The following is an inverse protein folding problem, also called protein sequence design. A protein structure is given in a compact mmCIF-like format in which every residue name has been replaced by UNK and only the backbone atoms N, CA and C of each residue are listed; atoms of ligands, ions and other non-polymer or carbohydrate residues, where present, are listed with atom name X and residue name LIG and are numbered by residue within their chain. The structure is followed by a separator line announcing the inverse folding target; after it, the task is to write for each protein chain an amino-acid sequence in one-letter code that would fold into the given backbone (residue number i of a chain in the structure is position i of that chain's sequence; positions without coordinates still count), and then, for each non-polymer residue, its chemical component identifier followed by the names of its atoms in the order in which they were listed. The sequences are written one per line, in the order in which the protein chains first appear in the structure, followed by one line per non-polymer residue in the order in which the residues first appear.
data_IF_369001262115
#
_entry.id   IF_369001262115
#
_cell.length_a   1.000
_cell.length_b   1.000
_cell.length_c   1.000
_cell.angle_alpha   90.00
_cell.angle_beta   90.00
_cell.angle_gamma   90.00
#
_symmetry.space_group_name_H-M   'P 1'
#
loop_
_entity.id
_entity.type
_entity.pdbx_description
1 polymer ?
#
# COMPACT_ATOMS: atom_id res chain seq x y z
N UNK A 1 17.04 -8.44 8.21
CA UNK A 1 16.95 -8.07 9.32
C UNK A 1 15.71 -8.89 9.97
N UNK A 2 15.57 -9.81 10.36
CA UNK A 2 15.35 -10.99 11.76
C UNK A 2 15.05 -10.06 12.77
N UNK A 3 13.96 -10.46 13.48
CA UNK A 3 13.33 -9.78 15.08
C UNK A 3 14.51 -10.14 15.82
N UNK A 4 15.56 -10.99 15.27
CA UNK A 4 16.74 -11.08 16.17
C UNK A 4 17.90 -9.69 15.50
N UNK A 5 17.87 -9.94 14.89
CA UNK A 5 19.21 -8.67 14.65
C UNK A 5 18.34 -7.04 14.74
N UNK A 6 17.18 -6.73 14.80
CA UNK A 6 16.35 -5.81 15.12
C UNK A 6 16.76 -5.48 16.56
N UNK A 7 16.88 -6.92 17.54
CA UNK A 7 17.39 -6.92 19.03
C UNK A 7 18.43 -6.07 19.24
N UNK A 8 19.44 -6.78 18.25
CA UNK A 8 20.94 -6.00 18.25
C UNK A 8 21.29 -4.53 18.15
N UNK A 9 19.94 -3.94 17.62
CA UNK A 9 19.84 -2.43 17.52
C UNK A 9 19.81 -1.85 18.39
N UNK A 10 18.21 -2.10 18.82
CA UNK A 10 17.47 -2.07 19.38
C UNK A 10 17.72 -1.77 21.46
N UNK A 11 17.58 -1.07 22.23
CA UNK A 11 17.65 -0.98 23.42
C UNK A 11 17.08 -2.11 24.39
N UNK A 12 17.76 -2.95 24.91
CA UNK A 12 17.85 -3.40 25.88
C UNK A 12 15.86 -3.38 26.43
N UNK A 13 14.84 -4.21 26.56
CA UNK A 13 13.40 -3.56 26.99
C UNK A 13 12.36 -4.59 26.50
N UNK A 14 11.07 -4.26 26.61
CA UNK A 14 9.71 -4.63 25.92
C UNK A 14 10.07 -3.77 24.33
N UNK A 15 9.86 -4.48 23.61
CA UNK A 15 10.27 -3.90 21.68
C UNK A 15 8.76 -3.24 21.82
N UNK A 16 7.45 -3.13 22.09
CA UNK A 16 6.50 -2.58 21.67
C UNK A 16 6.29 -1.48 22.66
N UNK A 17 6.65 -1.29 23.75
CA UNK A 17 6.75 -0.31 24.90
C UNK A 17 8.18 0.50 24.21
N UNK A 18 8.97 -0.09 23.62
CA UNK A 18 9.95 1.32 22.85
C UNK A 18 9.48 2.05 21.83
N UNK A 19 9.44 1.21 20.70
CA UNK A 19 8.23 1.36 19.22
C UNK A 19 7.27 2.70 19.66
N UNK A 20 6.55 2.20 20.74
CA UNK A 20 5.29 3.36 21.10
C UNK A 20 6.33 4.69 21.81
N UNK A 21 7.30 4.22 22.40
CA UNK A 21 7.73 5.35 23.05
C UNK A 21 8.37 6.34 21.85
N UNK A 22 9.29 5.67 21.00
CA UNK A 22 9.60 6.67 19.99
C UNK A 22 9.05 7.32 19.02
N UNK A 23 7.95 6.42 18.69
CA UNK A 23 6.73 6.93 17.90
C UNK A 23 5.86 8.52 18.58
N UNK A 24 5.27 8.36 19.94
CA UNK A 24 5.19 9.30 20.93
C UNK A 24 5.96 10.61 20.72
N UNK A 25 7.63 10.15 21.16
CA UNK A 25 8.50 11.03 20.64
C UNK A 25 8.98 12.16 19.72
N UNK A 26 8.33 11.10 18.28
CA UNK A 26 8.82 11.95 17.44
C UNK A 26 7.37 12.92 16.83
N UNK A 27 6.39 12.65 17.81
CA UNK A 27 5.18 13.34 17.63
C UNK A 27 4.89 14.76 18.33
N UNK A 28 5.88 14.55 19.60
CA UNK A 28 5.78 15.09 20.35
C UNK A 28 7.14 16.72 20.06
N UNK A 29 8.17 15.47 19.60
CA UNK A 29 9.06 16.74 18.71
C UNK A 29 8.39 17.21 17.82
N UNK A 30 7.39 17.24 16.75
CA UNK A 30 7.09 17.49 15.28
C UNK A 30 6.00 18.84 16.14
N UNK A 31 5.54 18.51 17.41
CA UNK A 31 4.32 19.42 17.60
C UNK A 31 5.68 20.76 18.49
N UNK A 32 6.76 20.93 18.62
CA UNK A 32 7.22 21.75 19.56
C UNK A 32 8.14 22.93 18.46
N UNK A 33 8.11 22.17 17.17
CA UNK A 33 8.29 22.86 15.59
C UNK A 33 7.85 23.99 15.97
N UNK A 34 6.21 24.24 15.98
CA UNK A 34 5.59 25.37 15.70
C UNK A 34 5.17 25.22 14.13
N UNK A 35 5.19 24.12 13.38
CA UNK A 35 5.10 23.76 11.76
C UNK A 35 3.97 24.31 11.59
N UNK A 36 2.82 24.84 12.12
CA UNK A 36 1.31 25.31 11.51
C UNK A 36 1.83 26.46 11.44
N UNK A 37 2.50 27.94 12.29
CA UNK A 37 3.05 28.97 11.98
C UNK A 37 4.00 28.80 11.66
N UNK A 38 4.91 28.02 11.54
CA UNK A 38 6.44 28.70 10.28
C UNK A 38 6.28 27.31 9.74
N UNK A 39 6.59 27.87 7.91
CA UNK A 39 7.00 26.61 7.52
C UNK A 39 8.22 26.68 7.24
N UNK A 40 8.71 25.08 7.01
CA UNK A 40 10.13 24.62 7.36
C UNK A 40 10.22 23.35 6.62
N UNK A 41 10.98 22.65 5.86
CA UNK A 41 11.19 21.71 5.38
C UNK A 41 11.30 20.58 6.21
N UNK A 42 11.70 20.38 7.17
CA UNK A 42 11.79 19.61 8.41
C UNK A 42 10.78 18.81 8.57
N UNK A 43 9.52 19.32 9.39
CA UNK A 43 8.15 18.98 9.42
C UNK A 43 7.31 18.22 8.30
N UNK A 44 8.03 18.65 6.97
CA UNK A 44 7.57 18.05 5.91
C UNK A 44 8.32 16.72 5.69
N UNK A 45 9.74 16.56 6.01
CA UNK A 45 10.21 15.51 5.89
C UNK A 45 9.84 14.00 7.29
N UNK A 46 9.84 14.97 8.22
CA UNK A 46 9.43 13.89 9.27
C UNK A 46 7.96 13.11 9.50
N UNK A 47 7.34 14.12 8.90
CA UNK A 47 5.37 13.64 8.53
C UNK A 47 5.81 12.79 7.65
N UNK A 48 6.42 12.98 6.34
CA UNK A 48 6.67 11.92 5.23
C UNK A 48 6.90 10.49 6.03
N UNK A 49 8.46 10.74 6.54
CA UNK A 49 8.64 8.77 7.25
C UNK A 49 7.54 8.85 8.51
N UNK A 50 7.14 9.68 8.97
CA UNK A 50 6.10 8.97 10.22
C UNK A 50 4.77 8.53 9.20
N UNK A 51 4.75 8.60 7.94
CA UNK A 51 3.79 8.39 7.11
C UNK A 51 3.77 6.48 6.97
N UNK A 52 4.61 6.21 7.56
CA UNK A 52 5.07 4.31 7.34
C UNK A 52 4.70 3.79 8.47
N UNK A 53 4.11 4.57 9.50
CA UNK A 53 3.97 4.08 10.82
C UNK A 53 2.58 4.53 11.75
N UNK A 54 1.97 5.61 11.24
CA UNK A 54 0.41 5.82 11.68
C UNK A 54 -0.74 5.21 11.87
N UNK A 55 -0.53 3.92 10.51
CA UNK A 55 -1.58 3.04 10.56
C UNK A 55 -1.32 2.09 11.15
N UNK A 56 -0.17 2.02 11.51
CA UNK A 56 0.62 0.71 12.43
C UNK A 56 0.01 0.70 13.82
N UNK A 57 -0.11 2.20 13.92
CA UNK A 57 -0.44 2.81 15.63
C UNK A 57 -1.93 2.92 15.73
N UNK A 58 -2.42 2.59 14.54
CA UNK A 58 -4.30 2.97 14.42
C UNK A 58 -4.45 4.67 14.62
N UNK A 59 -3.41 5.09 13.86
CA UNK A 59 -3.50 6.69 13.95
C UNK A 59 -3.88 7.21 12.90
N UNK A 60 -4.70 6.70 12.14
CA UNK A 60 -5.31 6.72 10.75
C UNK A 60 -6.10 8.77 10.52
N UNK A 61 -6.61 8.78 11.42
CA UNK A 61 -7.08 10.17 11.95
C UNK A 61 -5.86 11.37 11.74
N UNK A 62 -5.11 11.18 12.39
CA UNK A 62 -3.91 11.67 12.92
C UNK A 62 -3.16 11.92 11.31
N UNK A 63 -2.95 11.03 10.76
CA UNK A 63 -1.88 10.74 9.97
C UNK A 63 -2.64 11.64 8.79
N UNK A 64 -3.86 11.59 8.21
CA UNK A 64 -4.65 12.43 7.46
C UNK A 64 -4.65 13.98 7.76
N UNK A 65 -4.46 14.34 8.79
CA UNK A 65 -4.40 15.80 9.20
C UNK A 65 -3.05 16.14 8.94
N UNK A 66 -1.87 15.66 9.27
CA UNK A 66 -0.42 15.78 9.32
C UNK A 66 0.13 15.68 7.96
N UNK A 67 -1.00 15.01 7.32
CA UNK A 67 0.05 14.58 5.62
C UNK A 67 -0.78 15.51 4.78
N UNK A 68 -2.35 16.08 5.05
CA UNK A 68 -2.52 17.35 4.27
C UNK A 68 -1.80 18.43 4.71
N UNK A 69 -1.66 18.99 6.13
CA UNK A 69 -0.65 20.03 6.49
C UNK A 69 1.30 20.14 6.02
N UNK A 70 1.43 18.75 5.70
CA UNK A 70 2.47 18.32 5.35
C UNK A 70 2.51 19.26 3.75
N UNK A 71 1.56 18.59 2.90
CA UNK A 71 1.65 19.45 1.38
C UNK A 71 1.30 20.46 1.29
N UNK A 72 0.24 20.94 2.30
CA UNK A 72 0.34 22.64 1.89
C UNK A 72 1.56 23.54 2.49
N UNK A 73 2.26 22.45 3.36
CA UNK A 73 3.58 23.57 3.54
C UNK A 73 4.71 23.22 2.89
N UNK A 74 4.63 21.98 1.82
CA UNK A 74 5.23 21.59 0.87
C UNK A 74 5.29 22.21 -0.44
N UNK A 75 3.88 22.62 -0.54
CA UNK A 75 3.30 23.98 -1.89
C UNK A 75 4.08 25.36 -1.33
N UNK A 76 3.85 25.66 -0.18
CA UNK A 76 4.16 26.77 -0.04
C UNK A 76 5.36 27.40 0.03
N UNK A 77 6.34 26.19 0.07
CA UNK A 77 7.79 26.42 0.14
C UNK A 77 8.46 25.97 -1.14
N UNK A 78 7.41 25.40 -2.46
CA UNK A 78 7.35 25.64 -3.83
C UNK A 78 7.92 24.13 -3.97
N UNK A 79 7.75 23.19 -3.26
CA UNK A 79 8.41 21.40 -3.60
C UNK A 79 7.58 21.35 -4.80
N UNK A 80 6.48 22.00 -5.08
CA UNK A 80 5.93 21.40 -6.09
C UNK A 80 6.05 21.99 -8.36
N UNK A 81 7.06 22.80 -7.53
CA UNK A 81 8.33 23.86 -8.83
C UNK A 81 7.15 25.00 -9.45
N UNK A 82 6.50 25.42 -8.39
CA UNK A 82 5.77 26.57 -8.58
C UNK A 82 6.42 27.76 -7.71
N UNK A 83 7.52 27.53 -7.83
CA UNK A 83 8.58 28.70 -7.08
C UNK A 83 9.81 28.42 -7.90
N UNK A 84 9.99 29.20 -8.89
CA UNK A 84 11.53 29.04 -10.13
C UNK A 84 12.53 30.00 -9.28
N UNK A 85 12.20 31.17 -8.29
CA UNK A 85 13.27 32.25 -8.44
C UNK A 85 14.28 31.83 -7.43
N UNK A 86 13.94 31.44 -6.34
CA UNK A 86 15.00 31.16 -5.41
C UNK A 86 14.72 29.93 -4.42
N UNK A 87 15.96 29.11 -3.87
CA UNK A 87 15.74 27.97 -3.66
C UNK A 87 15.98 28.64 -2.33
N UNK A 88 14.80 29.01 -1.12
CA UNK A 88 14.60 28.98 0.13
C UNK A 88 14.86 27.76 0.75
N UNK A 89 15.35 26.39 0.41
CA UNK A 89 15.66 25.41 1.26
C UNK A 89 17.02 24.96 1.04
N UNK A 90 17.84 24.40 2.13
CA UNK A 90 19.03 24.03 1.94
C UNK A 90 19.10 22.51 1.20
N UNK A 91 18.05 21.96 0.54
CA UNK A 91 17.71 20.47 0.18
C UNK A 91 18.39 20.96 -1.21
N UNK A 92 19.00 19.88 -2.33
CA UNK A 92 18.90 20.02 -3.74
C UNK A 92 17.76 19.99 -4.39
N UNK A 93 17.90 20.17 -5.83
CA UNK A 93 16.57 20.46 -6.51
C UNK A 93 15.99 18.64 -6.71
N UNK A 94 16.75 18.03 -6.39
CA UNK A 94 16.34 16.43 -6.77
C UNK A 94 15.65 15.98 -5.59
N UNK A 95 16.52 16.26 -4.24
CA UNK A 95 15.74 15.79 -2.87
C UNK A 95 14.44 16.49 -2.99
N UNK A 96 14.07 17.77 -3.11
CA UNK A 96 12.81 18.57 -3.18
C UNK A 96 11.74 17.79 -3.92
N UNK A 97 12.25 17.45 -5.01
CA UNK A 97 11.39 16.84 -6.16
C UNK A 97 11.15 15.12 -5.61
N UNK A 98 11.77 14.79 -5.14
CA UNK A 98 11.89 13.24 -3.99
C UNK A 98 10.85 13.25 -3.50
N UNK A 99 10.72 14.51 -2.66
CA UNK A 99 9.81 14.74 -0.99
C UNK A 99 8.57 15.13 -1.55
N UNK A 100 8.48 15.59 -2.74
CA UNK A 100 7.18 16.25 -3.13
C UNK A 100 6.44 14.94 -3.79
N UNK A 101 7.27 14.33 -5.00
CA UNK A 101 6.59 12.78 -5.19
C UNK A 101 6.20 12.30 -4.44
N UNK A 102 7.21 11.67 -3.17
CA UNK A 102 6.72 10.72 -1.71
C UNK A 102 5.44 11.33 -1.43
N UNK A 103 5.30 12.62 -1.26
CA UNK A 103 3.82 13.04 -0.38
C UNK A 103 2.85 12.98 -1.87
N UNK A 104 3.05 13.08 -2.66
CA UNK A 104 1.75 13.20 -4.02
C UNK A 104 1.65 11.36 -3.81
N UNK A 105 2.53 10.75 -4.23
CA UNK A 105 2.61 9.14 -4.40
C UNK A 105 1.51 8.60 -3.34
N UNK A 106 2.50 9.13 -1.91
CA UNK A 106 1.33 8.13 -0.78
C UNK A 106 0.04 8.74 -0.58
N UNK A 107 0.12 10.02 -0.67
CA UNK A 107 -1.63 10.89 -0.79
C UNK A 107 -2.82 9.66 -1.69
N UNK A 108 -2.17 9.46 -2.83
CA UNK A 108 -2.84 8.90 -4.22
C UNK A 108 -2.54 7.11 -3.83
N UNK A 109 -1.84 6.71 -2.98
CA UNK A 109 -1.67 5.57 -2.97
C UNK A 109 -2.91 4.71 -1.50
N UNK A 110 -3.01 6.12 -0.95
CA UNK A 110 -4.49 6.41 -0.08
C UNK A 110 -5.95 6.33 -0.43
N UNK A 111 -6.10 6.32 -1.52
CA UNK A 111 -7.20 6.05 -2.23
C UNK A 111 -8.22 5.39 -2.17
N UNK A 112 -7.96 4.30 -1.85
CA UNK A 112 -8.54 3.38 -1.34
C UNK A 112 -9.19 3.56 -0.29
N UNK A 113 -9.01 4.40 1.37
CA UNK A 113 -8.91 4.89 2.08
C UNK A 113 -10.04 6.46 2.22
N UNK A 114 -9.55 7.16 1.04
CA UNK A 114 -10.26 8.64 0.78
C UNK A 114 -9.78 9.34 -0.60
N UNK A 115 -10.94 10.06 -0.54
CA UNK A 115 -11.07 10.97 -1.95
C UNK A 115 -9.82 11.86 -1.90
N UNK A 116 -8.78 12.04 -2.86
CA UNK A 116 -7.60 13.04 -3.10
C UNK A 116 -7.84 14.28 -2.93
N UNK A 117 -7.34 15.06 -2.52
CA UNK A 117 -7.59 16.76 -2.03
C UNK A 117 -6.71 17.40 -3.26
N UNK A 118 -6.21 16.56 -4.42
CA UNK A 118 -6.01 17.11 -5.87
C UNK A 118 -7.02 16.54 -7.02
N UNK A 119 -7.81 16.89 -7.36
CA UNK A 119 -8.73 17.18 -8.24
C UNK A 119 -7.85 17.03 -9.82
N UNK A 120 -8.31 16.16 -10.85
CA UNK A 120 -7.70 16.13 -12.05
C UNK A 120 -9.41 16.53 -13.00
N UNK A 121 -9.58 17.72 -13.51
CA UNK A 121 -10.08 18.12 -14.32
C UNK A 121 -10.26 16.89 -15.65
N UNK A 122 -11.10 16.52 -15.91
CA UNK A 122 -11.55 15.53 -16.93
C UNK A 122 -12.78 15.96 -18.22
N UNK A 123 -12.46 15.68 -19.24
CA UNK A 123 -13.73 15.72 -20.15
C UNK A 123 -14.42 14.40 -19.69
N UNK A 124 -15.57 14.80 -20.41
CA UNK A 124 -16.72 13.81 -21.42
C UNK A 124 -16.00 12.14 -21.98
N UNK A 125 -15.66 11.25 -21.47
CA UNK A 125 -15.03 9.78 -21.54
C UNK A 125 -15.99 8.88 -21.07
N UNK A 126 -16.27 8.23 -21.18
CA UNK A 126 -16.88 7.07 -20.34
C UNK A 126 -16.06 6.38 -19.28
N UNK A 127 -16.60 6.15 -18.35
CA UNK A 127 -15.69 5.14 -17.48
C UNK A 127 -14.99 4.21 -17.83
N UNK A 128 -16.12 3.76 -18.45
CA UNK A 128 -15.27 2.26 -18.92
C UNK A 128 -14.01 2.34 -20.02
N UNK A 129 -14.20 4.02 -20.82
CA UNK A 129 -12.72 3.96 -21.40
C UNK A 129 -11.71 4.45 -20.78
N UNK A 130 -12.28 5.31 -19.06
CA UNK A 130 -10.90 5.77 -18.47
C UNK A 130 -10.35 4.72 -17.91
N UNK A 131 -10.86 3.75 -16.84
CA UNK A 131 -10.43 2.37 -17.12
C UNK A 131 -9.77 1.47 -17.84
N UNK A 132 -9.84 1.36 -19.01
CA UNK A 132 -8.99 0.81 -19.91
C UNK A 132 -7.98 1.24 -20.11
N UNK A 133 -8.06 2.67 -20.29
CA UNK A 133 -6.69 3.72 -20.83
C UNK A 133 -6.20 3.57 -19.57
N UNK A 134 -6.66 3.42 -18.69
CA UNK A 134 -5.39 3.71 -17.37
C UNK A 134 -4.92 2.02 -16.52
N UNK A 135 -5.27 1.22 -17.49
CA UNK A 135 -5.10 -0.09 -17.36
C UNK A 135 -3.41 -0.62 -18.15
N UNK A 136 -4.02 -0.11 -19.29
CA UNK A 136 -3.07 -0.35 -20.28
C UNK A 136 -1.59 0.53 -20.01
N UNK A 137 -1.78 1.59 -19.42
CA UNK A 137 -1.14 2.39 -18.92
C UNK A 137 -0.42 1.76 -17.88
N UNK A 138 -0.75 1.12 -16.65
CA UNK A 138 -0.70 0.21 -15.99
C UNK A 138 0.15 -1.20 -16.42
N UNK A 139 -0.25 -1.31 -17.35
CA UNK A 139 0.04 -2.47 -17.68
C UNK A 139 2.04 -2.26 -18.35
N UNK A 140 1.85 -0.99 -18.97
CA UNK A 140 2.65 -0.83 -19.86
C UNK A 140 3.87 -0.59 -18.93
N UNK A 141 3.43 0.01 -18.07
CA UNK A 141 5.07 0.65 -17.14
C UNK A 141 5.02 -0.98 -16.01
N UNK A 142 3.96 -1.66 -15.76
CA UNK A 142 4.57 -3.13 -15.38
C UNK A 142 5.18 -4.07 -15.89
N UNK A 143 5.21 -3.92 -17.37
CA UNK A 143 5.55 -4.70 -18.42
C UNK A 143 7.48 -4.06 -19.16
N UNK A 144 7.53 -2.96 -18.46
CA UNK A 144 8.59 -1.88 -18.59
C UNK A 144 9.50 -1.55 -17.72
N UNK A 145 9.17 -2.42 -16.33
CA UNK A 145 9.91 -2.37 -15.42
C UNK A 145 11.45 -2.45 -15.67
N UNK A 146 12.34 -2.27 -14.95
CA UNK A 146 13.73 -2.76 -14.96
C UNK A 146 13.69 -4.21 -14.67
N UNK A 147 14.98 -5.03 -15.08
CA UNK A 147 15.03 -6.49 -14.11
C UNK A 147 15.29 -6.18 -12.90
N UNK A 148 15.73 -5.48 -12.47
CA UNK A 148 16.30 -5.55 -10.89
C UNK A 148 14.46 -5.06 -10.45
N UNK A 149 13.77 -4.83 -10.75
CA UNK A 149 12.39 -4.28 -9.98
C UNK A 149 11.43 -5.45 -10.74
N UNK A 150 11.30 -6.11 -11.90
CA UNK A 150 10.40 -7.20 -11.97
C UNK A 150 10.41 -8.33 -11.44
N UNK A 151 9.34 -8.84 -10.90
CA UNK A 151 8.89 -9.64 -10.00
C UNK A 151 9.73 -10.91 -10.29
N UNK A 152 10.18 -11.50 -11.09
CA UNK A 152 11.22 -12.54 -11.29
C UNK A 152 12.64 -12.03 -11.66
N UNK A 153 12.82 -10.68 -11.55
CA UNK A 153 14.45 -10.59 -11.47
C UNK A 153 15.32 -10.75 -10.77
N UNK A 154 14.71 -11.50 -9.61
CA UNK A 154 15.61 -11.91 -8.47
C UNK A 154 16.72 -13.52 -9.13
N UNK A 155 16.40 -13.96 -10.20
CA UNK A 155 16.64 -15.22 -10.67
C UNK A 155 18.25 -15.56 -10.89
N UNK A 156 18.80 -14.22 -11.52
CA UNK A 156 19.90 -14.42 -12.04
C UNK A 156 21.19 -13.98 -11.06
N UNK A 157 22.15 -14.78 -10.97
CA UNK A 157 23.45 -14.61 -9.83
C UNK A 157 23.79 -12.95 -9.43
N UNK A 158 24.14 -12.32 -10.69
CA UNK A 158 24.19 -10.87 -10.59
C UNK A 158 23.31 -9.88 -9.98
N UNK A 159 21.97 -10.73 -9.89
CA UNK A 159 20.83 -10.11 -9.22
C UNK A 159 21.00 -10.26 -7.65
N UNK A 160 21.35 -11.56 -7.35
CA UNK A 160 21.44 -11.98 -6.03
C UNK A 160 22.70 -11.53 -5.28
N UNK A 161 23.97 -11.60 -6.27
CA UNK A 161 25.18 -10.64 -5.60
C UNK A 161 24.70 -8.88 -5.51
N UNK A 162 23.94 -8.05 -6.58
CA UNK A 162 23.26 -6.97 -5.88
C UNK A 162 22.56 -6.96 -4.82
N UNK A 163 21.43 -8.05 -4.51
CA UNK A 163 20.39 -8.04 -3.46
C UNK A 163 21.09 -8.07 -1.84
N UNK A 164 22.66 -8.74 -2.15
CA UNK A 164 23.15 -9.03 -0.90
C UNK A 164 24.28 -7.47 -0.51
N UNK A 165 24.25 -6.80 -1.18
CA UNK A 165 25.42 -5.68 -1.23
C UNK A 165 23.86 -4.37 -1.40
N UNK A 166 23.31 -4.23 -2.04
CA UNK A 166 22.12 -3.84 -1.79
C UNK A 166 20.52 -4.33 -1.58
N UNK A 167 19.91 -4.34 0.28
CA UNK A 167 19.19 -5.62 0.53
C UNK A 167 17.76 -4.45 0.17
N UNK A 168 17.53 -3.40 -0.48
CA UNK A 168 16.26 -2.51 -0.09
C UNK A 168 16.25 -2.77 -1.45
N UNK A 169 17.05 -3.29 -2.58
CA UNK A 169 16.35 -3.68 -4.12
C UNK A 169 15.19 -4.27 -3.99
N UNK A 170 15.73 -5.52 -3.59
CA UNK A 170 14.85 -6.44 -3.35
C UNK A 170 13.17 -6.08 -2.48
N UNK A 171 13.74 -5.75 -2.05
CA UNK A 171 12.27 -4.89 -0.98
C UNK A 171 11.53 -4.03 -1.83
N UNK A 172 12.16 -3.41 -2.82
CA UNK A 172 11.51 -2.35 -3.57
C UNK A 172 10.64 -2.82 -4.90
N UNK A 173 11.68 -4.22 -5.16
CA UNK A 173 11.04 -5.28 -5.94
C UNK A 173 9.38 -5.27 -5.86
N UNK A 174 9.36 -6.04 -4.89
CA UNK A 174 8.03 -6.52 -4.44
C UNK A 174 7.40 -5.52 -4.06
N UNK A 175 8.12 -3.96 -3.01
CA UNK A 175 6.75 -2.92 -3.06
C UNK A 175 6.38 -2.39 -4.12
N UNK A 176 6.99 -2.17 -5.03
CA UNK A 176 6.26 -1.48 -6.18
C UNK A 176 5.46 -2.78 -7.28
N UNK A 177 5.91 -3.92 -6.98
CA UNK A 177 4.89 -4.83 -7.56
C UNK A 177 3.79 -4.91 -6.86
N UNK A 178 3.86 -5.09 -5.82
CA UNK A 178 2.26 -4.50 -4.85
C UNK A 178 1.20 -3.76 -5.13
N UNK A 179 1.88 -2.35 -4.98
CA UNK A 179 1.65 -1.20 -5.13
C UNK A 179 1.18 -1.03 -6.92
N UNK A 180 1.85 -1.55 -7.33
CA UNK A 180 0.64 -1.63 -9.29
C UNK A 180 0.28 -2.56 -9.06
N UNK A 181 0.07 -3.55 -8.72
CA UNK A 181 -1.22 -4.80 -8.98
C UNK A 181 -2.24 -4.53 -8.05
N UNK A 182 -2.00 -3.59 -7.38
CA UNK A 182 -3.46 -3.27 -6.20
C UNK A 182 -3.95 -1.96 -6.86
N UNK A 183 -3.37 -1.14 -7.44
CA UNK A 183 -3.57 0.14 -8.50
C UNK A 183 -4.75 -0.43 -9.90
N UNK A 184 -3.71 -1.69 -10.58
CA UNK A 184 -4.44 -2.16 -11.41
C UNK A 184 -5.47 -2.63 -10.99
N UNK A 185 -5.56 -3.49 -9.81
CA UNK A 185 -7.17 -4.34 -9.34
C UNK A 185 -8.06 -2.74 -9.22
N UNK A 186 -7.43 -1.83 -8.38
CA UNK A 186 -8.60 -0.59 -8.15
C UNK A 186 -9.23 -0.30 -8.95
N UNK A 187 -8.21 0.27 -10.05
CA UNK A 187 -8.80 0.54 -11.59
C UNK A 187 -10.38 0.16 -12.02
N UNK A 188 -9.28 -0.96 -12.36
CA UNK A 188 -10.84 -2.21 -13.01
C UNK A 188 -11.80 -2.57 -12.49
N UNK A 189 -11.63 -2.24 -10.45
CA UNK A 189 -12.83 -2.50 -9.57
C UNK A 189 -14.02 -1.67 -10.13
N UNK A 190 -13.50 -0.19 -10.56
CA UNK A 190 -14.46 0.68 -10.53
C UNK A 190 -15.42 0.73 -11.51
N UNK A 191 -15.45 -0.65 -12.50
CA UNK A 191 -16.70 -1.30 -12.90
C UNK A 191 -17.26 -2.55 -12.32
N UNK A 192 -16.96 -2.48 -11.13
CA UNK A 192 -17.39 -3.77 -10.48
C UNK A 192 -18.99 -3.36 -10.57
N UNK A 193 -19.59 -2.24 -10.17
CA UNK A 193 -21.21 -2.26 -10.13
C UNK A 193 -21.96 -2.92 -11.09
N UNK A 194 -21.09 -2.54 -12.09
CA UNK A 194 -22.23 -2.61 -13.55
C UNK A 194 -21.76 -4.47 -13.51
N UNK A 195 -20.35 -4.80 -13.53
CA UNK A 195 -20.50 -5.90 -13.89
C UNK A 195 -21.07 -7.48 -12.91
N UNK A 196 -21.35 -6.61 -11.63
CA UNK A 196 -22.47 -7.22 -10.92
C UNK A 196 -23.67 -7.58 -11.19
N UNK A 197 -24.27 -6.55 -11.41
CA UNK A 197 -25.63 -5.68 -12.27
C UNK A 197 -26.00 -6.89 -13.61
N UNK A 198 -24.88 -6.78 -14.41
CA UNK A 198 -24.98 -7.39 -15.87
C UNK A 198 -24.29 -8.78 -16.04
N UNK A 199 -24.22 -9.78 -15.83
CA UNK A 199 -23.16 -11.09 -15.95
C UNK A 199 -22.82 -10.73 -17.56
N UNK A 200 -20.92 -11.33 -17.62
CA UNK A 200 -20.73 -10.97 -18.97
C UNK A 200 -20.35 -9.53 -19.56
N UNK A 201 -20.57 -8.40 -18.78
CA UNK A 201 -20.48 -7.37 -18.81
C UNK A 201 -18.88 -6.56 -18.19
N UNK A 202 -18.02 -6.36 -19.05
CA UNK A 202 -16.82 -5.78 -18.42
C UNK A 202 -15.92 -7.53 -17.73
N UNK A 203 -16.25 -8.22 -18.06
CA UNK A 203 -16.01 -10.03 -18.01
C UNK A 203 -13.83 -9.84 -18.04
N UNK A 204 -13.67 -9.19 -19.04
CA UNK A 204 -11.75 -8.38 -18.98
C UNK A 204 -11.46 -7.68 -17.67
N UNK A 205 -12.25 -7.07 -17.09
CA UNK A 205 -11.95 -5.89 -15.80
C UNK A 205 -11.82 -6.87 -14.61
N UNK A 206 -13.23 -7.88 -14.92
CA UNK A 206 -12.83 -8.95 -13.41
C UNK A 206 -11.73 -9.63 -14.01
N UNK A 207 -11.28 -10.62 -14.62
CA UNK A 207 -10.88 -11.48 -15.05
C UNK A 207 -8.69 -10.32 -14.25
N UNK A 208 -9.10 -9.51 -14.95
CA UNK A 208 -8.07 -8.42 -14.22
C UNK A 208 -7.67 -8.23 -12.89
N UNK A 209 -9.10 -8.02 -12.36
CA UNK A 209 -9.24 -8.08 -10.70
C UNK A 209 -8.53 -8.97 -9.99
N UNK A 210 -9.53 -10.33 -10.53
CA UNK A 210 -8.88 -11.75 -9.80
C UNK A 210 -7.49 -11.98 -10.50
N UNK A 211 -7.17 -11.86 -11.43
CA UNK A 211 -5.47 -12.07 -11.72
C UNK A 211 -4.24 -11.42 -11.06
N UNK A 212 -4.94 -9.58 -10.34
CA UNK A 212 -4.17 -9.43 -9.64
C UNK A 212 -4.03 -9.46 -8.01
N UNK A 213 -5.60 -9.90 -7.70
CA UNK A 213 -5.50 -10.62 -6.24
C UNK A 213 -4.85 -11.46 -5.88
N UNK A 214 -4.55 -12.65 -7.08
CA UNK A 214 -4.09 -13.74 -7.09
C UNK A 214 -2.38 -13.69 -6.53
N UNK A 215 -2.26 -12.67 -7.85
CA UNK A 215 -0.35 -12.48 -7.62
C UNK A 215 0.15 -12.05 -6.67
N UNK A 216 -1.20 -10.83 -6.11
CA UNK A 216 -0.79 -9.86 -5.17
C UNK A 216 -0.57 -11.12 -3.85
N UNK A 217 -1.32 -12.13 -3.10
CA UNK A 217 -1.57 -13.30 -2.50
C UNK A 217 -0.32 -14.05 -2.70
N UNK A 218 -0.15 -14.71 -3.78
CA UNK A 218 1.12 -15.19 -4.35
C UNK A 218 2.60 -14.25 -3.82
N UNK A 219 2.78 -12.99 -4.42
CA UNK A 219 3.79 -12.53 -4.16
C UNK A 219 3.83 -12.48 -2.65
N UNK A 220 3.31 -12.17 -1.70
CA UNK A 220 3.03 -11.96 -0.50
C UNK A 220 4.16 -13.68 0.34
N UNK A 221 3.01 -14.27 -0.09
CA UNK A 221 3.34 -15.44 0.05
C UNK A 221 4.79 -16.15 -0.03
N UNK A 222 5.08 -15.96 -1.19
CA UNK A 222 6.59 -16.13 -1.83
C UNK A 222 7.59 -14.73 -1.32
N UNK A 223 6.92 -14.13 -0.12
CA UNK A 223 8.24 -12.98 -0.34
C UNK A 223 9.03 -13.40 0.87
N UNK A 224 10.09 -14.08 1.10
CA UNK A 224 11.51 -15.11 1.55
C UNK A 224 11.81 -14.08 2.69
N UNK A 225 11.57 -12.09 2.86
CA UNK A 225 12.00 -11.49 4.14
C UNK A 225 11.57 -11.75 4.94
N UNK A 226 12.51 -11.47 5.92
CA UNK A 226 12.01 -11.76 7.50
C UNK A 226 10.72 -10.67 7.63
N UNK A 227 9.54 -11.59 8.26
CA UNK A 227 8.03 -10.77 8.97
C UNK A 227 8.37 -9.56 9.71
N UNK A 228 9.70 -9.09 10.17
CA UNK A 228 9.68 -7.94 10.71
C UNK A 228 9.94 -6.73 9.57
N UNK A 229 10.70 -7.11 7.76
CA UNK A 229 10.77 -6.10 7.21
C UNK A 229 9.39 -6.39 6.06
N UNK A 230 8.77 -6.71 7.03
CA UNK A 230 7.59 -7.14 5.99
C UNK A 230 6.44 -6.71 6.69
N UNK A 231 5.94 -5.64 8.45
CA UNK A 231 4.89 -4.92 8.62
C UNK A 231 4.29 -4.09 8.34
N UNK A 232 4.17 -3.29 6.74
CA UNK A 232 3.98 -2.06 6.66
C UNK A 232 2.71 -2.14 6.67
N UNK A 233 1.93 -1.18 6.56
CA UNK A 233 0.62 -1.10 7.02
C UNK A 233 -0.23 -1.68 5.42
N UNK A 234 0.66 -0.68 4.68
CA UNK A 234 0.40 -0.55 3.37
C UNK A 234 -0.08 -2.33 3.00
N UNK A 235 0.76 -3.04 2.70
CA UNK A 235 0.71 -4.13 2.58
C UNK A 235 -0.46 -5.14 2.97
N UNK A 236 -0.49 -4.83 3.69
CA UNK A 236 -1.41 -5.59 5.12
C UNK A 236 -2.94 -4.98 4.68
N UNK A 237 -2.99 -3.75 4.14
CA UNK A 237 -4.10 -3.57 3.53
C UNK A 237 -4.29 -4.13 2.18
N UNK A 238 -3.18 -4.28 1.45
CA UNK A 238 -3.48 -4.56 -0.29
C UNK A 238 -3.86 -6.29 -0.36
N UNK A 239 -3.34 -6.65 0.44
CA UNK A 239 -3.49 -8.68 0.90
C UNK A 239 -4.77 -8.42 1.26
N UNK A 240 -5.44 -7.62 2.34
CA UNK A 240 -7.00 -7.39 2.85
C UNK A 240 -7.71 -7.67 1.87
N UNK A 241 -7.95 -6.04 0.74
CA UNK A 241 -8.73 -5.98 -0.40
C UNK A 241 -8.51 -7.14 -1.60
N UNK A 242 -7.24 -7.40 -1.49
CA UNK A 242 -7.17 -8.88 -2.58
C UNK A 242 -8.02 -10.37 -2.06
N UNK A 243 -7.87 -10.51 -0.49
CA UNK A 243 -8.49 -11.53 0.18
C UNK A 243 -9.96 -11.22 -0.09
N UNK A 244 -10.62 -10.37 0.30
CA UNK A 244 -12.02 -9.50 0.18
C UNK A 244 -12.73 -9.65 -0.82
N UNK A 245 -11.50 -9.65 -1.66
CA UNK A 245 -11.80 -9.44 -3.47
C UNK A 245 -12.32 -10.95 -3.96
N UNK A 246 -11.98 -11.90 -3.50
CA UNK A 246 -11.26 -13.35 -3.72
C UNK A 246 -12.34 -13.92 -3.21
N UNK A 247 -12.68 -14.17 -1.93
CA UNK A 247 -13.61 -14.50 -1.20
C UNK A 247 -15.01 -14.21 -1.51
N UNK A 248 -15.72 -13.01 -2.04
CA UNK A 248 -16.91 -12.46 -2.42
C UNK A 248 -16.90 -12.97 -3.88
N UNK A 249 -15.93 -13.27 -4.59
CA UNK A 249 -16.06 -14.28 -5.98
C UNK A 249 -16.64 -15.58 -5.79
N UNK A 250 -15.53 -16.20 -4.59
CA UNK A 250 -16.24 -17.96 -3.97
C UNK A 250 -17.45 -17.83 -3.88
N UNK A 251 -17.87 -16.96 -3.24
CA UNK A 251 -19.40 -16.86 -2.60
C UNK A 251 -20.26 -16.69 -3.86
N UNK A 252 -19.90 -16.35 -4.71
CA UNK A 252 -20.37 -15.62 -6.27
C UNK A 252 -20.96 -16.69 -7.12
N UNK A 253 -19.52 -17.64 -6.93
CA UNK A 253 -19.25 -18.85 -7.99
C UNK A 253 -20.15 -19.71 -7.03
N UNK A 254 -20.60 -20.05 -6.25
CA UNK A 254 -21.36 -21.06 -5.87
C UNK A 254 -22.62 -21.10 -6.10
N UNK A 255 -22.96 -20.58 -7.29
CA UNK A 255 -24.24 -19.58 -7.87
C UNK A 255 -24.21 -20.74 -9.21
N UNK A 256 -22.71 -21.08 -9.78
CA UNK A 256 -22.77 -21.56 -11.28
C UNK A 256 -21.72 -22.02 -11.68
N UNK A 257 -19.95 -21.35 -10.98
CA UNK A 257 -18.76 -21.44 -11.21
C UNK A 257 -17.78 -22.06 -10.33
N UNK A 258 -16.80 -23.14 -11.01
CA UNK A 258 -16.01 -23.97 -10.78
C UNK A 258 -14.76 -23.62 -9.79
N UNK A 259 -14.56 -21.98 -9.38
CA UNK A 259 -13.78 -21.70 -8.96
C UNK A 259 -13.63 -21.08 -7.79
N UNK A 260 -13.33 -21.97 -6.44
CA UNK A 260 -12.85 -21.74 -5.24
C UNK A 260 -11.49 -20.95 -4.97
N UNK A 261 -11.67 -19.94 -4.22
CA UNK A 261 -10.49 -18.86 -3.63
C UNK A 261 -10.07 -19.22 -2.18
N UNK A 262 -10.84 -20.31 -1.41
CA UNK A 262 -10.78 -20.55 0.32
C UNK A 262 -8.95 -20.40 0.44
N UNK A 263 -8.48 -21.41 -0.54
CA UNK A 263 -7.29 -20.99 -0.52
C UNK A 263 -6.28 -20.04 0.11
N UNK A 264 -6.75 -18.75 -0.95
CA UNK A 264 -5.97 -17.76 -1.38
C UNK A 264 -5.78 -16.80 0.11
N UNK A 265 -7.48 -17.04 0.32
CA UNK A 265 -7.96 -16.38 1.38
C UNK A 265 -7.05 -16.76 2.48
N UNK A 266 -7.03 -18.00 2.93
CA UNK A 266 -6.43 -18.44 4.17
C UNK A 266 -4.87 -18.22 4.06
N UNK A 267 -3.96 -18.23 3.04
CA UNK A 267 -2.77 -17.77 2.92
C UNK A 267 -2.70 -16.35 3.58
N UNK A 268 -4.07 -15.56 3.10
CA UNK A 268 -3.69 -14.26 3.15
C UNK A 268 -3.39 -14.16 4.44
N UNK A 269 -4.57 -14.57 5.59
CA UNK A 269 -4.66 -14.65 6.84
C UNK A 269 -3.96 -14.96 7.47
N UNK A 270 -3.09 -16.31 7.38
CA UNK A 270 -1.73 -16.32 7.43
C UNK A 270 -0.84 -15.76 7.89
N UNK A 271 -0.26 -14.71 6.50
CA UNK A 271 0.23 -13.06 6.65
C UNK A 271 0.04 -12.51 7.89
N UNK A 272 -1.82 -12.31 7.76
CA UNK A 272 -1.89 -10.59 8.46
C UNK A 272 -1.68 -11.17 9.46
N UNK A 273 -2.24 -12.78 10.36
CA UNK A 273 -1.63 -12.98 11.52
C UNK A 273 0.19 -12.93 12.38
N UNK A 274 0.65 -13.27 11.26
CA UNK A 274 2.28 -13.39 11.34
C UNK A 274 2.42 -11.43 11.88
N UNK A 275 1.76 -10.72 11.17
CA UNK A 275 2.27 -9.05 11.50
C UNK A 275 1.32 -8.37 12.08
N UNK A 276 -0.07 -8.82 12.42
CA UNK A 276 -1.06 -8.41 13.33
C UNK A 276 -0.43 -7.68 14.69
N UNK A 277 -0.01 -8.44 15.47
CA UNK A 277 1.07 -7.39 16.46
C UNK A 277 1.73 -6.30 17.12
N UNK A 278 1.80 -5.80 15.50
CA UNK A 278 2.87 -4.68 15.37
C UNK A 278 2.13 -3.51 14.14
N UNK A 279 0.66 -4.18 13.80
CA UNK A 279 0.24 -3.53 12.71
C UNK A 279 -2.01 -3.55 12.90
N UNK A 280 -1.65 -2.08 13.37
CA UNK A 280 -3.41 -2.02 13.68
C UNK A 280 -4.17 -2.56 12.50
N UNK A 281 -3.82 -2.35 11.27
CA UNK A 281 -4.48 -2.55 10.19
C UNK A 281 -4.83 -4.15 10.32
N UNK A 282 -3.55 -4.57 9.91
CA UNK A 282 -3.65 -6.46 9.76
C UNK A 282 -4.14 -6.95 11.11
N UNK A 283 -4.47 -6.63 12.25
CA UNK A 283 -5.42 -7.02 13.18
C UNK A 283 -6.91 -6.76 13.04
N UNK A 284 -7.23 -5.60 12.82
CA UNK A 284 -8.68 -5.46 12.36
C UNK A 284 -9.24 -6.21 10.78
N UNK A 285 -8.10 -6.27 10.11
CA UNK A 285 -8.62 -7.05 8.84
C UNK A 285 -8.67 -8.30 8.76
N UNK A 286 -7.77 -8.91 9.74
CA UNK A 286 -7.85 -10.31 9.75
C UNK A 286 -9.03 -10.91 10.59
N UNK A 287 -9.34 -10.64 11.46
CA UNK A 287 -11.21 -10.28 12.25
C UNK A 287 -12.06 -10.02 11.14
N UNK A 288 -12.20 -9.19 10.62
CA UNK A 288 -13.13 -8.62 9.39
C UNK A 288 -12.99 -10.30 8.03
N UNK A 289 -12.09 -10.43 7.90
CA UNK A 289 -11.76 -12.12 6.81
C UNK A 289 -12.20 -13.56 7.47
N UNK A 290 -12.04 -13.78 8.89
CA UNK A 290 -12.77 -14.55 9.78
C UNK A 290 -14.48 -14.37 9.58
N UNK A 291 -14.77 -13.47 9.89
CA UNK A 291 -15.98 -13.00 10.42
C UNK A 291 -17.00 -13.38 9.33
N UNK A 292 -16.43 -13.50 8.06
CA UNK A 292 -17.01 -13.26 6.54
C UNK A 292 -16.77 -14.75 6.42
N UNK A 293 -15.77 -15.47 6.30
CA UNK A 293 -15.75 -16.97 6.11
C UNK A 293 -16.45 -17.95 7.01
N UNK A 294 -16.62 -17.30 8.63
CA UNK A 294 -17.77 -18.00 8.95
C UNK A 294 -19.29 -17.71 8.73
N UNK A 295 -19.92 -16.38 8.39
CA UNK A 295 -20.92 -16.51 7.83
C UNK A 295 -21.26 -17.41 6.96
N UNK A 296 -20.10 -17.68 5.86
CA UNK A 296 -20.58 -18.91 5.13
C UNK A 296 -20.29 -19.95 5.57
N UNK A 297 -19.96 -20.38 6.06
CA UNK A 297 -19.66 -22.01 6.65
C UNK A 297 -21.29 -22.32 7.11
N UNK A 298 -21.67 -21.03 8.09
CA UNK A 298 -23.24 -21.06 8.72
C UNK A 298 -24.57 -20.98 7.13
N UNK A 299 -24.04 -20.34 6.48
CA UNK A 299 -24.58 -20.31 4.91
C UNK A 299 -24.72 -21.11 4.37
N UNK A 300 -23.76 -22.37 4.30
CA UNK A 300 -23.65 -23.33 3.52
C UNK A 300 -24.25 -24.74 4.42
N UNK A 301 -23.89 -24.26 5.90
CA UNK A 301 -24.85 -25.79 6.61
C UNK A 301 -26.52 -25.30 6.62
N UNK A 302 -26.94 -24.39 6.14
CA UNK A 302 -28.24 -23.94 6.46
C UNK A 302 -28.93 -24.36 5.17
N UNK A 303 -28.46 -24.47 4.21
CA UNK A 303 -28.54 -24.38 2.54
C UNK A 303 -28.87 -25.88 1.96
#
# INVERSE_FOLDING_TARGET
MGDEEAREILPEGDLESILQQWYKTALFCLEETDYMRTSTIRPVQAIAVLGMCFDNFGDSGLYRHLWSCAIRIARKLGLDGSHTTHPTSKLGLEAQRRLWWTLIICEWLAVPYYVPQIGVAGRHRSVSEIVRLADDEIADVINTLPDHLQPDGGKSEEMQELEIIHPWIKWERFDISLVLLHHRMHINRSLQKEWLEVPGLYDWARAVCIRCAMDIIWITHNWDQPVAMRRQWALSMHIFVAAIFLLRESQRAQSGAEVDFTDEVQLAIEYLDQVKSRNAIAERTVDILRSSLDEEDLAAEFS
#
